data_IF_803801773339
#
_entry.id   IF_803801773339
#
_cell.length_a   1.000
_cell.length_b   1.000
_cell.length_c   1.000
_cell.angle_alpha   90.00
_cell.angle_beta   90.00
_cell.angle_gamma   90.00
#
_symmetry.space_group_name_H-M   'P 1'
#
loop_
_entity.id
_entity.type
_entity.pdbx_description
1 polymer ?
#
# COMPACT_ATOMS: atom_id res chain seq x y z
N UNK A 1 -13.65 -9.22 19.30
CA UNK A 1 -11.94 -8.26 19.41
C UNK A 1 -11.28 -9.02 18.32
N UNK A 2 -10.56 -8.55 17.60
CA UNK A 2 -9.95 -9.16 16.44
C UNK A 2 -8.62 -9.99 16.72
N UNK A 3 -8.14 -11.14 16.46
CA UNK A 3 -7.16 -11.73 17.18
C UNK A 3 -5.64 -10.98 16.53
N UNK A 4 -4.79 -10.91 17.17
CA UNK A 4 -3.77 -10.28 17.02
C UNK A 4 -2.45 -11.06 15.79
N UNK A 5 -2.88 -11.93 15.83
CA UNK A 5 -2.15 -13.04 15.01
C UNK A 5 -2.68 -12.90 13.46
N UNK A 6 -4.50 -12.68 13.60
CA UNK A 6 -5.39 -12.03 12.00
C UNK A 6 -4.59 -10.84 11.63
N UNK A 7 -4.54 -10.19 12.46
CA UNK A 7 -4.55 -8.43 12.31
C UNK A 7 -2.57 -8.57 12.06
N UNK A 8 -1.57 -9.23 12.31
CA UNK A 8 -0.46 -9.19 11.46
C UNK A 8 -0.75 -10.08 10.45
N UNK A 9 -1.02 -11.23 10.06
CA UNK A 9 -1.13 -11.82 8.58
C UNK A 9 -1.97 -10.82 7.91
N UNK A 10 -2.86 -9.91 7.90
CA UNK A 10 -3.72 -8.98 7.22
C UNK A 10 -2.25 -7.64 6.54
N UNK A 11 -1.78 -7.50 7.61
CA UNK A 11 -0.61 -6.79 7.76
C UNK A 11 0.28 -6.41 6.40
N UNK A 12 0.76 -8.21 6.67
CA UNK A 12 1.95 -8.45 5.86
C UNK A 12 1.02 -8.75 4.59
N UNK A 13 -0.26 -9.43 4.05
CA UNK A 13 -0.13 -9.26 3.13
C UNK A 13 -0.92 -7.52 2.21
N UNK A 14 -1.02 -6.88 3.24
CA UNK A 14 -1.00 -5.53 2.69
C UNK A 14 0.62 -5.03 2.74
N UNK A 15 1.18 -5.61 3.22
CA UNK A 15 2.62 -5.08 2.83
C UNK A 15 3.39 -5.87 1.41
N UNK A 16 3.24 -6.94 1.17
CA UNK A 16 3.35 -7.33 0.13
C UNK A 16 2.68 -6.73 -1.54
N UNK A 17 1.28 -6.20 -0.73
CA UNK A 17 0.59 -5.60 -1.86
C UNK A 17 0.77 -4.15 -1.86
N UNK A 18 1.49 -3.57 -0.77
CA UNK A 18 2.38 -2.38 -1.32
C UNK A 18 3.75 -2.21 -1.79
N UNK A 19 4.39 -3.69 -1.78
CA UNK A 19 5.83 -3.95 -2.55
C UNK A 19 5.35 -3.52 -4.25
N UNK A 20 4.51 -4.51 -4.30
CA UNK A 20 3.71 -4.59 -5.59
C UNK A 20 3.25 -3.37 -6.38
N UNK A 21 2.68 -2.42 -5.49
CA UNK A 21 2.13 -1.03 -5.41
C UNK A 21 3.36 -0.26 -5.80
N UNK A 22 4.44 -0.23 -4.91
CA UNK A 22 5.66 0.51 -5.53
C UNK A 22 6.31 0.15 -7.36
N UNK A 23 6.23 -1.29 -7.51
CA UNK A 23 6.62 -1.40 -8.75
C UNK A 23 5.90 -0.66 -9.86
N UNK A 24 4.17 -1.41 -9.50
CA UNK A 24 3.27 -0.12 -10.77
C UNK A 24 3.51 1.07 -10.50
N UNK A 25 3.85 2.56 -9.19
CA UNK A 25 3.69 3.33 -9.31
C UNK A 25 5.17 3.87 -9.79
N UNK A 26 6.00 3.01 -9.81
CA UNK A 26 7.51 3.20 -10.86
C UNK A 26 7.00 3.17 -12.13
N UNK A 27 6.43 2.19 -12.82
CA UNK A 27 6.17 2.03 -13.93
C UNK A 27 5.47 3.53 -14.74
N UNK A 28 4.24 3.53 -13.74
CA UNK A 28 3.33 5.06 -14.25
C UNK A 28 3.58 6.21 -13.76
N UNK A 29 4.78 6.20 -13.28
CA UNK A 29 5.70 7.38 -12.75
C UNK A 29 6.30 7.74 -14.19
N UNK A 30 7.23 6.73 -14.56
CA UNK A 30 7.99 6.48 -15.90
C UNK A 30 7.09 6.74 -17.11
N UNK A 31 6.26 6.04 -17.46
CA UNK A 31 5.07 6.77 -18.76
C UNK A 31 4.49 8.27 -18.53
N UNK A 32 4.54 8.28 -17.33
CA UNK A 32 4.21 9.42 -17.12
C UNK A 32 5.51 10.71 -17.55
N UNK A 33 6.51 10.49 -17.08
CA UNK A 33 7.40 11.64 -17.69
C UNK A 33 8.14 11.15 -18.52
N UNK A 34 7.31 10.32 -19.56
CA UNK A 34 7.76 10.51 -21.33
C UNK A 34 6.52 10.96 -21.61
N UNK A 35 5.21 11.35 -21.04
CA UNK A 35 4.25 12.10 -21.13
C UNK A 35 3.76 11.45 -22.70
N UNK A 36 3.66 10.71 -23.37
CA UNK A 36 3.57 10.09 -24.60
C UNK A 36 1.92 9.71 -24.33
N UNK A 37 0.83 10.46 -25.20
CA UNK A 37 -0.89 9.95 -24.95
C UNK A 37 -1.67 10.42 -23.91
N UNK A 38 -2.32 9.84 -24.13
CA UNK A 38 -3.58 9.95 -22.59
C UNK A 38 -2.90 9.48 -21.34
N UNK A 39 -2.54 10.08 -20.47
CA UNK A 39 -2.29 9.45 -18.96
C UNK A 39 -3.09 9.31 -18.01
N UNK A 40 -4.33 9.32 -18.58
CA UNK A 40 -5.44 8.73 -17.33
C UNK A 40 -5.45 7.95 -16.93
N UNK A 41 -4.91 6.27 -17.35
CA UNK A 41 -4.76 5.06 -16.65
C UNK A 41 -3.20 5.12 -15.40
N UNK A 42 -2.51 6.03 -15.86
CA UNK A 42 -1.28 6.26 -15.21
C UNK A 42 -1.11 6.34 -13.80
N UNK A 43 -2.19 8.14 -14.43
CA UNK A 43 -2.44 8.55 -12.69
C UNK A 43 -3.91 7.87 -12.03
N UNK A 44 -4.57 7.16 -12.50
CA UNK A 44 -5.31 6.64 -11.39
C UNK A 44 -5.06 5.34 -11.40
N UNK A 45 -3.76 4.57 -12.15
CA UNK A 45 -2.53 3.29 -10.94
C UNK A 45 -2.18 3.99 -9.93
N UNK A 46 -1.48 5.43 -10.24
CA UNK A 46 -0.98 6.39 -8.96
C UNK A 46 -1.29 5.99 -7.88
N UNK A 47 -3.15 6.37 -8.21
CA UNK A 47 -4.19 6.94 -7.10
C UNK A 47 -4.17 5.19 -6.12
N UNK A 48 -4.48 4.19 -7.33
CA UNK A 48 -4.41 3.14 -6.55
C UNK A 48 -3.39 2.78 -5.75
N UNK A 49 -2.24 3.05 -6.20
CA UNK A 49 -1.10 2.90 -5.60
C UNK A 49 -0.71 3.30 -4.08
N UNK A 50 -1.44 4.73 -4.36
CA UNK A 50 -1.46 5.37 -2.85
C UNK A 50 -2.47 4.91 -2.02
N UNK A 51 -3.74 4.68 -1.74
CA UNK A 51 -4.43 3.78 -1.23
C UNK A 51 -4.26 2.57 -0.49
N UNK A 52 -3.60 2.16 -1.11
CA UNK A 52 -2.55 0.45 -1.14
C UNK A 52 -1.50 1.00 -0.21
N UNK A 53 -0.92 1.93 -0.07
CA UNK A 53 0.30 2.12 0.74
C UNK A 53 -0.26 2.81 1.94
N UNK A 54 -1.96 3.72 1.88
CA UNK A 54 -2.08 4.57 3.11
C UNK A 54 -3.15 3.22 4.29
N UNK A 55 -3.34 2.47 3.46
CA UNK A 55 -4.20 1.21 4.01
C UNK A 55 -2.96 0.15 5.00
N UNK A 56 -1.46 0.36 4.28
CA UNK A 56 -0.95 -0.75 5.19
C UNK A 56 -0.42 0.21 5.77
N UNK A 57 0.07 1.71 5.81
CA UNK A 57 0.51 2.12 6.89
C UNK A 57 -0.48 2.10 8.07
N UNK A 58 -1.93 2.48 8.06
CA UNK A 58 -2.98 2.70 8.97
C UNK A 58 -2.76 1.07 9.46
N UNK A 59 -2.76 0.05 9.15
CA UNK A 59 -3.07 -1.50 9.29
C UNK A 59 -1.22 -1.88 10.10
N UNK A 60 -0.24 -1.42 9.99
CA UNK A 60 0.83 -1.26 10.41
C UNK A 60 0.97 -0.70 12.00
N UNK A 61 0.59 0.72 12.30
CA UNK A 61 0.43 1.92 13.01
C UNK A 61 -0.69 1.01 13.78
N UNK A 62 -1.58 0.59 13.27
CA UNK A 62 -2.96 -0.51 14.21
C UNK A 62 -2.04 -1.64 15.37
N UNK A 63 -1.69 -2.42 14.02
CA UNK A 63 -0.63 -3.76 14.81
C UNK A 63 0.30 -3.07 16.01
N UNK A 64 1.19 -2.32 15.69
CA UNK A 64 1.92 -1.70 16.67
C UNK A 64 1.58 -1.12 17.73
N UNK A 65 0.65 -0.09 17.87
CA UNK A 65 -0.43 0.19 18.86
C UNK A 65 -0.47 -1.07 19.89
N UNK A 66 -1.17 -2.04 19.37
CA UNK A 66 -1.89 -2.94 19.49
C UNK A 66 -0.94 -3.95 20.43
N UNK A 67 0.20 -4.08 19.58
CA UNK A 67 1.32 -4.63 20.62
C UNK A 67 1.89 -4.24 21.71
N UNK A 68 2.35 -3.03 21.23
CA UNK A 68 2.88 -2.15 22.66
C UNK A 68 2.03 -2.15 24.08
N UNK A 69 0.68 -1.98 23.60
CA UNK A 69 -0.24 -2.84 24.72
C UNK A 69 -0.46 -3.60 25.20
N UNK A 70 0.25 -4.86 24.69
CA UNK A 70 0.04 -6.32 24.98
C UNK A 70 1.64 -6.88 25.70
N UNK A 71 2.89 -6.19 25.14
CA UNK A 71 4.34 -6.16 25.91
C UNK A 71 3.90 -5.18 26.97
#
# INVERSE_FOLDING_TARGET
>A
MFNLKMQINITMFFGALALLAGIFAHLALTDIYHAEGDLSLEWNVLRLCAVIFAAFVISAMLVMRKLRRTL
#
